data_IF_615967791384
#
_entry.id   IF_615967791384
#
_cell.length_a   1.000
_cell.length_b   1.000
_cell.length_c   1.000
_cell.angle_alpha   90.00
_cell.angle_beta   90.00
_cell.angle_gamma   90.00
#
_symmetry.space_group_name_H-M   'P 1'
#
loop_
_entity.id
_entity.type
_entity.pdbx_description
1 polymer ?
#
# COMPACT_ATOMS: atom_id res chain seq x y z
N UNK A 1 18.44 4.49 27.32
CA UNK A 1 18.16 4.85 25.85
C UNK A 1 17.85 3.34 24.95
N UNK A 2 16.85 3.35 25.01
CA UNK A 2 16.37 2.07 24.51
C UNK A 2 16.60 2.13 22.39
N UNK A 3 17.76 1.87 22.11
CA UNK A 3 17.49 1.71 20.51
C UNK A 3 16.27 0.88 20.19
N UNK A 4 15.62 1.15 20.17
CA UNK A 4 14.35 0.01 19.86
C UNK A 4 13.71 -0.38 18.37
N UNK A 5 15.10 0.29 17.72
CA UNK A 5 14.76 -0.38 16.11
C UNK A 5 16.33 -1.28 15.41
N UNK A 6 16.45 -2.14 16.06
CA UNK A 6 17.34 -2.98 15.08
C UNK A 6 16.64 -3.20 14.41
N UNK A 7 17.44 -3.03 12.44
CA UNK A 7 16.72 -2.80 11.44
C UNK A 7 16.53 -4.65 11.10
N UNK A 8 15.11 -5.00 10.22
CA UNK A 8 14.67 -6.27 10.53
C UNK A 8 15.57 -6.48 8.95
N UNK A 9 16.09 -7.80 9.38
CA UNK A 9 16.63 -8.40 8.51
C UNK A 9 16.34 -8.93 6.87
N UNK A 10 15.01 -8.59 6.37
CA UNK A 10 14.44 -8.47 5.17
C UNK A 10 14.50 -6.79 4.69
N UNK A 11 14.86 -5.79 5.49
CA UNK A 11 14.64 -4.65 4.88
C UNK A 11 16.30 -4.36 4.58
N UNK A 12 16.67 -2.99 3.39
CA UNK A 12 17.12 -2.51 3.42
C UNK A 12 17.52 -1.25 3.29
N UNK A 13 18.74 -0.13 3.76
CA UNK A 13 18.56 1.12 3.73
C UNK A 13 19.03 1.77 2.50
N UNK A 14 18.27 2.81 2.37
CA UNK A 14 18.96 3.69 1.31
C UNK A 14 19.07 5.17 2.03
N UNK A 15 20.64 5.90 1.63
CA UNK A 15 21.27 6.92 2.25
C UNK A 15 20.80 6.93 3.98
N UNK A 16 21.69 6.00 4.58
CA UNK A 16 21.11 5.76 5.84
C UNK A 16 19.69 5.97 6.66
N UNK A 17 18.83 5.93 5.54
CA UNK A 17 17.67 5.70 5.99
C UNK A 17 16.76 4.34 6.21
N UNK A 18 16.45 3.48 7.34
CA UNK A 18 15.81 2.59 7.47
C UNK A 18 14.70 2.36 7.48
N UNK A 19 14.00 1.21 6.93
CA UNK A 19 12.33 0.98 7.55
C UNK A 19 12.10 0.84 8.63
N UNK A 20 11.26 1.61 8.87
CA UNK A 20 10.74 1.38 10.37
C UNK A 20 8.92 0.35 9.90
N UNK A 21 9.25 -0.82 11.47
CA UNK A 21 8.25 -1.35 11.20
C UNK A 21 7.23 -1.41 12.68
N UNK A 22 6.16 -1.39 12.69
CA UNK A 22 4.99 -1.30 13.44
C UNK A 22 5.47 -3.68 14.21
N UNK A 23 4.66 -3.58 15.27
CA UNK A 23 3.98 -4.60 15.77
C UNK A 23 3.48 -5.91 14.82
N UNK A 24 3.93 -6.88 15.10
CA UNK A 24 3.64 -7.85 14.33
C UNK A 24 2.89 -8.13 12.47
N UNK A 25 4.36 -7.07 11.64
CA UNK A 25 4.57 -7.30 10.76
C UNK A 25 4.86 -8.06 9.79
N UNK A 26 4.16 -9.17 8.98
CA UNK A 26 4.98 -9.72 7.79
C UNK A 26 5.26 -9.65 7.23
N UNK A 27 6.68 -9.63 6.58
CA UNK A 27 7.32 -9.76 5.17
C UNK A 27 8.02 -10.80 4.63
N UNK A 28 7.19 -11.51 4.13
CA UNK A 28 7.68 -12.45 3.06
C UNK A 28 9.10 -12.17 3.16
N UNK A 29 10.06 -13.21 3.15
CA UNK A 29 11.25 -13.41 2.74
C UNK A 29 11.47 -12.89 0.98
N UNK A 30 10.75 -13.32 -0.01
CA UNK A 30 11.20 -12.79 -1.17
C UNK A 30 10.40 -11.63 -1.47
N UNK A 31 9.91 -10.57 -0.62
CA UNK A 31 9.35 -9.60 -0.53
C UNK A 31 11.24 -8.19 -0.56
N UNK A 32 10.76 -7.15 -1.08
CA UNK A 32 12.00 -6.43 -1.15
C UNK A 32 11.35 -4.83 -0.50
N UNK A 33 11.94 -4.41 0.28
CA UNK A 33 11.28 -3.30 1.66
C UNK A 33 13.18 -2.13 1.54
N UNK A 34 12.79 -0.88 0.80
CA UNK A 34 13.98 -0.05 1.19
C UNK A 34 13.54 1.62 1.58
N UNK A 35 14.81 1.54 2.11
CA UNK A 35 14.17 3.14 2.30
C UNK A 35 13.68 3.84 3.48
N UNK A 36 13.36 5.22 2.99
CA UNK A 36 12.06 5.74 4.00
C UNK A 36 10.78 5.29 3.63
N UNK A 37 10.70 4.07 4.25
CA UNK A 37 9.58 3.50 4.52
C UNK A 37 9.22 3.57 6.39
N UNK A 38 7.80 3.50 6.50
CA UNK A 38 7.19 3.12 7.50
C UNK A 38 5.87 2.02 7.51
N UNK A 39 5.49 0.75 7.73
CA UNK A 39 4.43 0.00 7.81
C UNK A 39 4.11 -0.10 9.27
N UNK A 40 2.61 0.07 9.15
CA UNK A 40 1.99 0.25 10.22
C UNK A 40 2.28 -1.15 11.34
N UNK A 41 1.38 -1.69 12.50
CA UNK A 41 0.89 -2.75 12.96
C UNK A 41 0.10 -3.29 12.29
N UNK A 42 0.67 -4.88 12.86
CA UNK A 42 -0.06 -5.83 11.75
C UNK A 42 -0.49 -5.76 9.84
N UNK A 43 0.34 -5.08 9.33
CA UNK A 43 0.52 -5.07 8.07
C UNK A 43 1.25 -6.29 7.57
N UNK A 44 0.91 -6.70 5.97
CA UNK A 44 1.61 -8.06 5.44
C UNK A 44 2.58 -7.73 4.36
N UNK A 45 3.32 -7.93 3.82
CA UNK A 45 4.13 -7.75 2.57
C UNK A 45 4.43 -9.13 2.07
N UNK A 46 3.76 -9.03 0.63
CA UNK A 46 3.47 -10.70 0.54
C UNK A 46 5.06 -10.87 -0.93
N UNK A 47 4.65 -12.31 -0.95
CA UNK A 47 6.19 -12.38 -1.98
C UNK A 47 5.93 -11.45 -3.59
N UNK A 48 7.89 -11.07 -3.86
CA UNK A 48 8.11 -10.62 -4.70
C UNK A 48 7.22 -8.92 -4.83
N UNK A 49 6.97 -8.70 -3.69
CA UNK A 49 6.16 -7.07 -3.64
C UNK A 49 7.47 -6.49 -3.36
N UNK A 50 7.70 -5.51 -3.95
CA UNK A 50 8.63 -4.59 -4.17
C UNK A 50 7.76 -2.67 -3.43
N UNK A 51 8.63 -2.34 -2.37
CA UNK A 51 8.55 -1.28 -1.64
C UNK A 51 9.56 -0.22 -1.50
N UNK A 52 9.84 0.62 -1.88
CA UNK A 52 11.07 1.43 -2.26
C UNK A 52 10.86 3.24 -1.94
N UNK A 53 11.27 3.65 -0.88
CA UNK A 53 11.07 4.39 -0.47
C UNK A 53 12.41 5.54 -0.52
N UNK A 54 12.90 5.90 -1.59
CA UNK A 54 14.45 6.27 -1.56
C UNK A 54 14.62 7.55 -2.05
N UNK A 55 13.88 8.23 -2.85
CA UNK A 55 13.58 9.86 -3.01
C UNK A 55 12.53 10.26 -2.89
N UNK A 56 11.54 9.93 -1.87
CA UNK A 56 10.67 10.81 -1.06
C UNK A 56 10.27 9.59 -0.36
N UNK A 57 9.34 9.26 0.99
CA UNK A 57 8.90 8.90 1.75
C UNK A 57 7.81 8.01 1.15
N UNK A 58 7.44 6.85 1.96
CA UNK A 58 6.17 5.93 1.89
C UNK A 58 5.65 5.08 3.38
N UNK A 59 4.44 5.99 3.91
CA UNK A 59 4.17 5.45 4.44
C UNK A 59 2.55 4.64 4.98
N UNK A 60 2.58 3.22 5.41
CA UNK A 60 1.57 2.57 5.44
C UNK A 60 1.02 2.18 7.07
N UNK A 61 -0.62 2.56 6.69
CA UNK A 61 -1.26 1.97 8.33
C UNK A 61 -1.18 0.70 8.38
N UNK A 62 -2.05 0.51 9.74
CA UNK A 62 -2.49 -0.82 10.34
C UNK A 62 -3.18 -1.83 9.56
N UNK A 63 -2.75 -2.90 9.71
CA UNK A 63 -3.42 -3.93 9.25
C UNK A 63 -3.85 -3.89 7.61
N UNK A 64 -2.77 -3.27 6.79
CA UNK A 64 -2.73 -2.89 5.25
C UNK A 64 -1.87 -4.40 4.64
N UNK A 65 -2.37 -5.23 3.59
CA UNK A 65 -1.79 -6.30 3.04
C UNK A 65 -1.62 -5.37 1.80
N UNK A 66 -0.39 -6.20 1.00
CA UNK A 66 0.45 -6.24 -0.06
C UNK A 66 0.48 -6.74 -0.73
N UNK A 67 -0.31 -7.23 -1.39
CA UNK A 67 -0.16 -8.61 -2.13
C UNK A 67 1.12 -9.03 -3.26
N UNK A 68 1.12 -10.31 -3.29
CA UNK A 68 2.22 -10.13 -4.32
C UNK A 68 2.58 -9.99 -5.78
N UNK A 69 4.23 -9.52 -5.66
CA UNK A 69 4.35 -8.83 -6.96
C UNK A 69 4.14 -7.24 -6.80
N UNK A 70 2.79 -6.99 -6.18
CA UNK A 70 2.71 -5.42 -5.68
C UNK A 70 4.27 -4.44 -5.95
N UNK A 71 3.96 -3.53 -6.49
CA UNK A 71 4.64 -2.41 -5.95
C UNK A 71 4.53 -0.89 -5.67
N UNK A 72 5.19 -0.87 -5.03
CA UNK A 72 5.50 0.97 -4.35
C UNK A 72 6.18 2.04 -4.20
N UNK A 73 6.07 2.83 -4.61
CA UNK A 73 7.50 3.91 -5.06
C UNK A 73 6.39 4.95 -5.19
N UNK A 74 7.59 5.91 -5.32
CA UNK A 74 7.17 7.44 -4.92
C UNK A 74 8.31 8.58 -6.24
N UNK A 75 7.64 9.61 -6.10
CA UNK A 75 8.18 10.71 -7.05
C UNK A 75 9.42 11.29 -7.02
N UNK A 76 10.32 12.00 -7.31
CA UNK A 76 11.42 12.66 -6.94
C UNK A 76 10.74 14.02 -6.95
N UNK A 77 11.46 15.32 -6.12
CA UNK A 77 11.71 16.63 -6.85
C UNK A 77 12.58 17.15 -7.99
N UNK A 78 12.18 17.79 -8.52
CA UNK A 78 13.19 17.76 -9.81
C UNK A 78 12.42 19.20 -10.76
N UNK A 79 13.43 19.57 -11.78
CA UNK A 79 12.38 20.65 -12.35
C UNK A 79 11.99 20.58 -13.45
N UNK A 80 11.37 19.40 -13.82
CA UNK A 80 10.02 19.08 -14.19
C UNK A 80 9.22 18.27 -13.73
N UNK A 81 9.37 18.01 -12.38
CA UNK A 81 8.36 17.53 -11.12
C UNK A 81 7.32 18.62 -10.09
N UNK A 82 6.78 17.93 -9.67
CA UNK A 82 5.89 19.05 -8.28
C UNK A 82 7.20 19.10 -7.46
N UNK A 83 6.80 20.53 -6.89
CA UNK A 83 8.27 20.80 -6.24
C UNK A 83 8.09 20.23 -4.85
N UNK A 84 9.13 19.28 -4.23
CA UNK A 84 9.12 18.12 -3.67
C UNK A 84 8.30 16.91 -3.92
N UNK A 85 8.27 16.93 -5.03
CA UNK A 85 7.79 15.40 -5.74
C UNK A 85 6.53 15.27 -4.95
N UNK A 86 6.14 13.64 -4.46
CA UNK A 86 4.93 13.02 -4.33
C UNK A 86 5.55 11.72 -3.79
N UNK A 87 5.51 11.75 -2.52
CA UNK A 87 5.41 11.03 -1.82
C UNK A 87 4.17 9.83 -1.95
N UNK A 88 4.18 8.35 -1.28
CA UNK A 88 3.33 7.71 -1.57
C UNK A 88 2.24 7.45 0.27
N UNK A 89 1.57 7.60 0.58
CA UNK A 89 0.31 6.91 1.41
C UNK A 89 -0.32 6.06 1.25
N UNK A 90 -0.13 5.22 2.24
CA UNK A 90 -1.70 4.27 2.27
C UNK A 90 -1.71 3.85 3.87
N UNK A 91 -3.17 4.31 4.03
CA UNK A 91 -3.99 4.24 5.06
C UNK A 91 -4.01 2.45 5.93
N UNK A 92 -5.05 3.17 6.70
CA UNK A 92 -5.01 1.05 7.36
C UNK A 92 -6.07 0.48 6.88
N UNK A 93 -6.42 -0.70 7.70
CA UNK A 93 -7.45 -1.39 6.49
C UNK A 93 -7.16 -1.70 4.82
N UNK A 94 -6.31 -1.45 4.46
CA UNK A 94 -6.45 -1.47 3.18
C UNK A 94 -5.83 -2.59 2.66
N UNK A 95 -6.36 -2.99 0.95
CA UNK A 95 -5.72 -4.19 0.54
C UNK A 95 -5.65 -3.86 -0.66
N UNK A 96 -4.09 -4.10 -0.96
CA UNK A 96 -3.28 -3.68 -2.34
C UNK A 96 -3.42 -5.46 -2.78
N UNK A 97 -4.51 -5.53 -4.21
CA UNK A 97 -4.25 -6.59 -4.97
C UNK A 97 -2.98 -7.07 -5.83
N UNK A 98 -3.13 -8.36 -5.83
CA UNK A 98 -1.78 -8.44 -6.27
C UNK A 98 -1.20 -8.05 -8.05
N UNK A 99 0.27 -7.96 -7.39
CA UNK A 99 0.64 -6.94 -9.23
C UNK A 99 -0.07 -5.55 -9.15
N UNK A 100 -0.60 -5.18 -8.16
CA UNK A 100 -0.48 -3.47 -8.35
C UNK A 100 0.25 -2.88 -8.57
N UNK A 101 0.53 -1.53 -9.07
CA UNK A 101 1.24 -0.29 -8.83
C UNK A 101 0.80 0.51 -8.89
N UNK A 102 1.29 1.06 -7.27
CA UNK A 102 1.25 2.51 -6.35
C UNK A 102 2.23 3.18 -6.48
N UNK A 103 1.79 4.40 -7.04
CA UNK A 103 3.07 5.31 -7.56
C UNK A 103 3.06 6.45 -7.37
N UNK A 104 3.56 7.17 -6.15
CA UNK A 104 3.63 8.51 -5.73
C UNK A 104 1.84 9.26 -5.26
N UNK A 105 1.22 8.25 -4.81
CA UNK A 105 -0.24 8.60 -4.40
C UNK A 105 -1.04 8.80 -3.00
N UNK A 106 -1.91 8.98 -2.85
CA UNK A 106 -2.55 9.03 -1.05
C UNK A 106 -3.80 7.41 -1.57
N UNK A 107 -3.89 6.92 -1.01
CA UNK A 107 -4.64 5.96 -0.78
C UNK A 107 -5.03 6.31 0.80
N UNK A 108 -6.44 6.49 1.39
CA UNK A 108 -7.15 6.50 2.50
C UNK A 108 -7.56 4.97 2.93
N UNK A 109 -8.26 5.14 4.56
CA UNK A 109 -8.15 4.07 4.77
C UNK A 109 -9.62 2.72 3.97
N UNK A 110 -9.24 1.26 4.54
CA UNK A 110 -10.36 0.75 4.43
C UNK A 110 -10.37 0.98 2.68
N UNK A 111 -9.99 0.74 1.89
CA UNK A 111 -9.78 0.95 0.16
C UNK A 111 -9.49 -0.19 -0.22
N UNK A 112 -9.67 -0.90 -1.57
CA UNK A 112 -10.10 -2.28 -2.29
C UNK A 112 -8.74 -1.79 -3.45
N UNK A 113 -7.60 -1.79 -3.41
CA UNK A 113 -7.22 -1.53 -4.73
C UNK A 113 -7.04 -3.09 -5.92
N UNK A 114 -7.64 -3.44 -6.91
CA UNK A 114 -7.81 -4.52 -7.01
C UNK A 114 -6.51 -4.86 -8.04
N UNK A 115 -6.89 -6.49 -8.46
CA UNK A 115 -5.21 -7.12 -8.96
C UNK A 115 -4.59 -5.88 -10.35
N UNK A 116 -3.75 -5.82 -10.06
CA UNK A 116 -2.85 -5.46 -11.65
C UNK A 116 -3.76 -3.97 -11.88
N UNK A 117 -3.73 -3.69 -10.37
CA UNK A 117 -4.44 -2.02 -10.95
C UNK A 117 -3.39 -0.89 -10.51
N UNK A 118 -3.26 0.11 -11.69
CA UNK A 118 -2.29 1.13 -11.48
C UNK A 118 -2.84 2.31 -10.77
N UNK A 119 -2.44 3.14 -10.20
CA UNK A 119 -2.34 4.73 -9.05
C UNK A 119 -1.02 5.27 -9.21
N UNK A 120 -1.49 6.73 -10.23
CA UNK A 120 -0.60 7.16 -10.15
C UNK A 120 -0.24 8.53 -9.38
N UNK A 121 0.76 9.62 -10.11
CA UNK A 121 1.19 9.99 -8.79
C UNK A 121 0.32 11.35 -8.78
N UNK A 122 -0.04 11.56 -7.65
CA UNK A 122 -0.48 12.62 -7.22
C UNK A 122 -2.48 12.49 -7.42
N UNK A 123 -2.63 11.01 -7.62
CA UNK A 123 -4.21 10.11 -7.02
C UNK A 123 -4.28 10.25 -5.75
N UNK A 124 -5.82 10.91 -5.62
CA UNK A 124 -6.11 10.24 -3.91
C UNK A 124 -7.45 9.16 -4.15
N UNK A 125 -7.45 8.13 -3.76
CA UNK A 125 -8.57 7.19 -3.57
C UNK A 125 -8.76 7.58 -2.28
N UNK A 126 -10.07 7.92 -2.20
CA UNK A 126 -11.12 8.22 -0.92
C UNK A 126 -11.35 6.59 -0.08
N UNK A 127 -11.45 7.43 1.13
CA UNK A 127 -11.73 5.84 2.62
C UNK A 127 -12.92 5.48 1.70
N UNK A 128 -13.25 3.87 1.97
CA UNK A 128 -14.32 3.29 1.41
C UNK A 128 -14.27 2.97 -0.08
N UNK A 129 -13.53 3.01 -1.03
CA UNK A 129 -13.43 3.39 -2.50
C UNK A 129 -12.81 1.72 -2.72
N UNK A 130 -13.00 1.36 -3.90
CA UNK A 130 -12.77 0.02 -4.44
C UNK A 130 -12.21 0.68 -6.21
N UNK A 131 -11.00 0.16 -6.03
CA UNK A 131 -10.77 0.55 -7.80
C UNK A 131 -10.66 -1.09 -8.17
N UNK A 132 -10.87 -1.13 -9.15
CA UNK A 132 -11.18 -2.50 -9.92
C UNK A 132 -9.98 -3.21 -10.35
N UNK A 133 -9.86 -4.24 -11.01
CA UNK A 133 -8.91 -5.18 -11.23
C UNK A 133 -8.64 -4.34 -12.46
N UNK A 134 -7.10 -4.61 -12.70
CA UNK A 134 -6.27 -4.04 -14.14
C UNK A 134 -7.05 -2.65 -14.36
N UNK A 135 -7.41 -1.82 -13.28
CA UNK A 135 -8.09 -0.28 -13.78
C UNK A 135 -6.63 0.88 -13.53
N UNK A 136 -6.88 1.66 -14.44
CA UNK A 136 -5.79 2.65 -14.25
C UNK A 136 -6.56 3.83 -14.26
N UNK A 137 -5.60 4.53 -12.60
CA UNK A 137 -6.08 6.28 -12.12
C UNK A 137 -5.18 7.15 -12.30
N UNK A 138 -5.58 8.02 -13.37
CA UNK A 138 -4.26 8.77 -14.05
C UNK A 138 -3.76 9.71 -12.67
N UNK A 139 -3.13 10.41 -13.33
CA UNK A 139 -2.49 11.26 -12.21
C UNK A 139 -3.28 12.40 -12.34
N UNK A 140 -3.47 12.94 -10.20
CA UNK A 140 -4.34 13.97 -10.06
C UNK A 140 -5.49 13.73 -9.90
N UNK A 141 -5.84 12.08 -10.43
CA UNK A 141 -7.55 12.14 -10.14
C UNK A 141 -7.62 11.47 -8.62
N UNK A 142 -9.25 12.45 -8.26
CA UNK A 142 -9.95 11.68 -7.48
C UNK A 142 -10.99 10.89 -7.38
N UNK A 143 -10.53 9.55 -6.54
CA UNK A 143 -11.96 8.21 -6.68
C UNK A 143 -12.38 8.71 -5.19
N UNK A 144 -13.54 8.90 -6.03
CA UNK A 144 -14.68 9.56 -4.32
C UNK A 144 -14.84 8.09 -3.60
N UNK A 145 -15.05 8.67 -2.20
CA UNK A 145 -15.91 7.99 -1.45
C UNK A 145 -16.12 6.94 -1.41
N UNK A 146 -16.57 5.83 -1.43
CA UNK A 146 -17.80 4.96 -1.46
C UNK A 146 -18.06 4.50 -2.73
N UNK A 147 -16.90 4.77 -3.38
CA UNK A 147 -16.69 4.58 -5.33
C UNK A 147 -16.34 3.83 -5.32
N UNK A 148 -16.90 3.01 -6.38
CA UNK A 148 -16.21 1.99 -7.69
C UNK A 148 -15.55 2.13 -8.61
N UNK A 149 -14.70 2.24 -9.38
CA UNK A 149 -13.86 2.57 -10.27
C UNK A 149 -13.59 1.44 -10.78
N UNK A 150 -13.53 1.64 -12.64
CA UNK A 150 -13.42 0.63 -13.58
C UNK A 150 -12.82 1.28 -14.71
N UNK A 151 -12.08 0.27 -15.21
CA UNK A 151 -11.48 0.92 -16.71
C UNK A 151 -10.28 1.34 -16.14
N UNK A 152 -9.67 1.31 -17.50
CA UNK A 152 -8.49 1.74 -18.19
C UNK A 152 -8.46 3.33 -19.17
N UNK A 153 -8.85 4.28 -19.05
CA UNK A 153 -8.57 4.82 -18.07
C UNK A 153 -9.92 4.86 -16.77
N UNK A 154 -9.37 4.33 -15.02
CA UNK A 154 -10.34 4.46 -14.56
C UNK A 154 -11.43 5.42 -14.61
N UNK A 155 -12.75 5.04 -14.56
CA UNK A 155 -14.19 6.35 -14.40
C UNK A 155 -14.86 5.09 -13.07
N UNK A 156 -15.58 6.30 -12.19
CA UNK A 156 -16.83 6.14 -11.76
C UNK A 156 -17.65 5.02 -11.93
N UNK A 157 -17.65 3.64 -12.02
CA UNK A 157 -19.04 3.01 -11.57
C UNK A 157 -20.33 2.71 -11.63
N UNK A 158 -20.15 3.44 -10.13
CA UNK A 158 -21.47 3.17 -9.31
C UNK A 158 -20.58 3.43 -7.74
N UNK A 159 -21.37 3.75 -6.33
CA UNK A 159 -21.42 3.44 -5.46
C UNK A 159 -21.59 2.41 -4.76
N UNK A 160 -20.66 1.65 -3.80
CA UNK A 160 -20.61 0.56 -2.81
C UNK A 160 -21.83 0.41 -2.15
N UNK A 161 -22.53 -0.37 -1.82
CA UNK A 161 -23.19 -0.68 -0.79
C UNK A 161 -22.61 -1.06 0.83
N UNK A 162 -23.49 -0.64 1.72
CA UNK A 162 -22.92 -0.95 3.37
C UNK A 162 -21.97 -2.20 3.03
N UNK A 163 -22.78 -3.62 2.60
CA UNK A 163 -22.29 -4.63 2.67
C UNK A 163 -21.24 -5.03 1.86
N UNK A 164 -20.74 -4.45 0.71
CA UNK A 164 -19.27 -3.98 -0.29
C UNK A 164 -18.49 -3.61 0.92
N UNK A 165 -18.77 -2.19 1.84
CA UNK A 165 -17.97 -1.71 2.66
C UNK A 165 -17.61 -2.51 3.79
N UNK A 166 -18.41 -3.41 4.36
CA UNK A 166 -17.92 -4.51 5.21
C UNK A 166 -16.88 -5.13 4.84
N UNK A 167 -17.18 -5.53 3.41
CA UNK A 167 -16.73 -6.97 2.75
C UNK A 167 -14.84 -5.98 2.80
N UNK A 168 -14.93 -4.79 2.21
CA UNK A 168 -13.47 -4.15 2.71
C UNK A 168 -12.65 -4.31 3.98
N UNK A 169 -13.54 -4.09 5.11
CA UNK A 169 -12.97 -4.56 6.38
C UNK A 169 -12.55 -6.18 6.55
N UNK A 170 -13.72 -6.91 5.93
CA UNK A 170 -12.90 -8.38 6.14
C UNK A 170 -12.36 -8.74 5.38
N UNK A 171 -12.08 -8.37 4.27
CA UNK A 171 -10.28 -8.87 3.44
C UNK A 171 -9.41 -8.28 3.83
N UNK A 172 -9.36 -7.31 4.64
CA UNK A 172 -8.23 -6.82 5.27
C UNK A 172 -8.08 -7.69 6.63
N UNK A 173 -8.65 -7.71 7.49
CA UNK A 173 -8.94 -8.41 8.58
C UNK A 173 -8.54 -9.98 8.27
N UNK A 174 -9.13 -10.08 6.89
CA UNK A 174 -8.94 -11.84 6.42
C UNK A 174 -6.84 -12.04 5.80
N UNK A 175 -6.30 -10.91 6.23
CA UNK A 175 -5.12 -11.02 5.82
C UNK A 175 -4.51 -10.44 7.01
N UNK A 176 -4.62 -10.20 8.32
CA UNK A 176 -3.96 -10.14 9.43
C UNK A 176 -4.24 -11.69 9.70
N UNK A 177 -5.25 -12.35 9.46
CA UNK A 177 -5.49 -13.47 10.57
C UNK A 177 -4.83 -14.96 9.32
N UNK A 178 -4.25 -14.59 8.00
CA UNK A 178 -3.39 -15.22 7.15
C UNK A 178 -1.88 -14.99 7.55
N UNK A 179 -1.66 -14.38 7.67
CA UNK A 179 0.13 -13.60 8.31
C UNK A 179 0.06 -13.82 9.57
N UNK A 180 -0.42 -14.03 10.60
CA UNK A 180 -0.37 -14.42 11.67
C UNK A 180 -0.04 -16.25 11.59
N UNK A 181 -0.68 -16.88 10.57
CA UNK A 181 -0.38 -18.43 10.47
C UNK A 181 1.09 -18.35 10.21
N UNK A 182 1.15 -17.33 9.29
CA UNK A 182 3.22 -17.38 8.83
C UNK A 182 3.90 -16.40 9.36
N UNK A 183 3.68 -15.85 10.51
CA UNK A 183 4.28 -15.64 11.65
C UNK A 183 4.41 -17.09 12.65
N UNK A 184 3.56 -17.45 12.63
CA UNK A 184 3.08 -18.98 13.64
C UNK A 184 2.73 -20.24 13.05
N UNK A 185 3.45 -20.62 12.13
CA UNK A 185 3.54 -21.91 11.31
C UNK A 185 2.95 -23.21 12.53
N UNK A 186 2.20 -23.63 12.30
CA UNK A 186 2.13 -25.27 13.10
C UNK A 186 3.34 -25.92 13.09
N UNK A 187 3.90 -26.94 13.99
CA UNK A 187 4.84 -27.56 14.52
C UNK A 187 4.57 -29.01 13.73
#
# INVERSE_FOLDING_TARGET
MNDAHSPHPLTRPYLGQWPRLGGGVYIDPAATVIGDVEIGDDSSVWPATVIRGDVNFIRIGARTNLQDGTIVHVSHDGPHAKLGGFATRIGSDVTIGHKAIIHACTIEDAVLIGMGAIVLDGAVVKKHAFVGAGALVPPGKVVGEGEMWLGSPAKCARRLSDAEIEALYYSAGHYVRLKDQYLNPPA
#
